data_IF_058932479266
#
_entry.id   IF_058932479266
#
_cell.length_a   1.000
_cell.length_b   1.000
_cell.length_c   1.000
_cell.angle_alpha   90.00
_cell.angle_beta   90.00
_cell.angle_gamma   90.00
#
_symmetry.space_group_name_H-M   'P 1'
#
loop_
_entity.id
_entity.type
_entity.pdbx_description
1 polymer ?
#
# COMPACT_ATOMS: atom_id res chain seq x y z
N UNK A 1 -26.71 27.05 -16.35
CA UNK A 1 -26.82 27.60 -15.04
C UNK A 1 -25.11 26.31 -14.17
N UNK A 2 -26.00 25.07 -14.55
CA UNK A 2 -24.64 24.59 -14.26
C UNK A 2 -23.86 23.90 -14.85
N UNK A 3 -23.59 24.18 -16.16
CA UNK A 3 -22.11 23.95 -16.74
C UNK A 3 -21.22 24.87 -15.94
N UNK A 4 -21.37 25.92 -16.30
CA UNK A 4 -20.86 27.17 -15.69
C UNK A 4 -20.26 26.83 -14.82
N UNK A 5 -21.27 26.62 -13.66
CA UNK A 5 -20.95 26.55 -12.18
C UNK A 5 -19.86 24.94 -12.19
N UNK A 6 -19.78 24.09 -12.99
CA UNK A 6 -18.99 23.08 -12.77
C UNK A 6 -17.81 23.17 -13.33
N UNK A 7 -17.79 24.23 -14.50
CA UNK A 7 -16.74 24.61 -15.19
C UNK A 7 -15.77 25.69 -13.87
N UNK A 8 -16.64 26.52 -13.37
CA UNK A 8 -15.54 27.48 -12.07
C UNK A 8 -15.32 26.53 -10.63
N UNK A 9 -16.21 25.80 -10.75
CA UNK A 9 -15.46 24.85 -9.81
C UNK A 9 -14.19 23.83 -10.14
N UNK A 10 -14.30 23.65 -11.16
CA UNK A 10 -12.88 22.57 -11.92
C UNK A 10 -11.80 22.98 -11.75
N UNK A 11 -11.61 24.96 -12.67
CA UNK A 11 -10.41 25.52 -12.99
C UNK A 11 -10.03 25.94 -11.14
N UNK A 12 -11.57 26.12 -10.09
CA UNK A 12 -10.54 26.96 -9.04
C UNK A 12 -10.27 25.57 -7.84
N UNK A 13 -10.82 24.38 -7.72
CA UNK A 13 -10.02 23.52 -7.66
C UNK A 13 -8.91 23.10 -8.26
N UNK A 14 -8.96 22.47 -9.51
CA UNK A 14 -7.84 22.48 -10.28
C UNK A 14 -6.55 23.63 -9.70
N UNK A 15 -6.73 24.71 -9.65
CA UNK A 15 -5.29 25.54 -9.46
C UNK A 15 -5.59 25.28 -8.11
N UNK A 16 -6.32 25.29 -6.79
CA UNK A 16 -5.74 25.64 -5.63
C UNK A 16 -4.98 24.04 -5.03
N UNK A 17 -5.41 23.16 -5.49
CA UNK A 17 -5.34 21.95 -5.27
C UNK A 17 -4.22 21.11 -6.14
N UNK A 18 -3.81 21.91 -7.25
CA UNK A 18 -2.56 21.46 -8.34
C UNK A 18 -1.74 21.11 -8.08
N UNK A 19 -0.89 22.14 -7.43
CA UNK A 19 0.37 21.95 -6.74
C UNK A 19 0.50 20.39 -6.25
N UNK A 20 -0.75 20.39 -5.02
CA UNK A 20 -0.35 19.40 -3.64
C UNK A 20 -1.26 18.10 -4.84
N UNK A 21 -1.96 17.93 -5.50
CA UNK A 21 -1.95 16.85 -6.31
C UNK A 21 -0.84 16.05 -7.13
N UNK A 22 0.48 17.57 -7.89
CA UNK A 22 1.11 16.97 -8.16
C UNK A 22 2.03 16.07 -7.68
N UNK A 23 2.45 16.55 -5.99
CA UNK A 23 3.33 15.87 -5.30
C UNK A 23 2.96 14.84 -4.93
N UNK A 24 1.30 14.53 -5.10
CA UNK A 24 0.87 13.38 -4.38
C UNK A 24 0.91 12.21 -5.64
N UNK A 25 0.62 12.66 -6.42
CA UNK A 25 0.78 11.54 -7.81
C UNK A 25 1.99 11.81 -8.46
N UNK A 26 2.95 12.56 -8.34
CA UNK A 26 4.42 11.84 -8.31
C UNK A 26 4.88 10.88 -7.38
N UNK A 27 4.82 11.58 -6.39
CA UNK A 27 5.14 10.21 -5.11
C UNK A 27 4.48 8.99 -5.42
N UNK A 28 3.40 8.71 -5.65
CA UNK A 28 2.83 7.70 -6.14
C UNK A 28 3.16 6.77 -7.16
N UNK A 29 3.20 7.40 -8.32
CA UNK A 29 4.11 7.04 -9.33
C UNK A 29 5.60 6.46 -9.08
N UNK A 30 6.11 6.78 -8.19
CA UNK A 30 7.72 6.09 -7.49
C UNK A 30 7.24 5.17 -6.50
N UNK A 31 6.45 5.09 -5.65
CA UNK A 31 6.01 3.77 -4.97
C UNK A 31 5.67 2.99 -5.78
N UNK A 32 4.61 3.48 -7.00
CA UNK A 32 3.94 2.11 -7.44
C UNK A 32 5.22 0.56 -7.80
N UNK A 33 6.17 1.16 -8.02
CA UNK A 33 7.10 0.20 -8.67
C UNK A 33 8.58 -0.07 -7.54
N UNK A 34 8.39 0.43 -5.95
CA UNK A 34 9.03 -0.04 -4.78
C UNK A 34 9.52 -1.13 -4.87
N UNK A 35 8.92 -2.25 -5.05
CA UNK A 35 9.31 -3.59 -4.45
C UNK A 35 10.21 -4.06 -5.89
N UNK A 36 9.83 -3.40 -7.15
CA UNK A 36 10.88 -3.85 -8.09
C UNK A 36 12.26 -3.35 -7.98
N UNK A 37 11.64 -2.19 -8.04
CA UNK A 37 13.39 -1.30 -7.88
C UNK A 37 14.20 -1.89 -6.85
N UNK A 38 13.61 -2.16 -6.09
CA UNK A 38 14.32 -2.78 -4.92
C UNK A 38 15.22 -4.07 -4.97
N UNK A 39 14.22 -4.95 -5.17
CA UNK A 39 14.61 -6.25 -5.53
C UNK A 39 15.70 -5.91 -6.59
N UNK A 40 15.37 -5.53 -7.92
CA UNK A 40 16.79 -4.91 -8.82
C UNK A 40 17.71 -4.40 -7.83
N UNK A 41 18.00 -3.77 -7.46
CA UNK A 41 19.09 -2.86 -6.86
C UNK A 41 20.01 -4.14 -5.42
N UNK A 42 18.70 -4.73 -5.24
CA UNK A 42 19.39 -5.81 -3.89
C UNK A 42 19.63 -7.28 -3.89
N UNK A 43 20.20 -7.39 -5.15
CA UNK A 43 20.04 -8.76 -5.75
C UNK A 43 20.72 -9.99 -4.86
N UNK A 44 22.02 -8.93 -4.11
CA UNK A 44 22.55 -10.18 -3.43
C UNK A 44 21.95 -10.56 -2.19
N UNK A 45 21.29 -9.61 -1.85
CA UNK A 45 20.48 -9.91 -0.53
C UNK A 45 19.38 -10.29 -0.86
N UNK A 46 18.27 -10.39 -2.10
CA UNK A 46 17.23 -11.12 -2.25
C UNK A 46 17.62 -12.83 -2.67
N UNK A 47 18.49 -12.65 -3.62
CA UNK A 47 19.01 -13.93 -4.02
C UNK A 47 20.63 -14.36 -3.75
N UNK A 48 20.78 -15.75 -4.02
CA UNK A 48 21.76 -16.36 -3.96
C UNK A 48 21.83 -18.01 -4.58
N UNK A 49 23.68 -17.90 -4.46
CA UNK A 49 23.97 -18.71 -5.63
C UNK A 49 23.59 -20.34 -4.80
N UNK A 50 23.13 -20.94 -5.91
CA UNK A 50 22.94 -22.12 -6.05
C UNK A 50 23.73 -22.95 -5.71
N UNK A 51 24.30 -23.63 -4.42
CA UNK A 51 25.24 -24.76 -4.23
C UNK A 51 25.13 -25.96 -4.67
N UNK A 52 25.44 -26.39 -5.72
CA UNK A 52 25.65 -27.95 -6.04
C UNK A 52 25.44 -28.84 -4.92
N UNK A 53 26.96 -28.22 -4.18
CA UNK A 53 27.44 -29.49 -4.01
C UNK A 53 27.00 -29.64 -2.20
N UNK A 54 25.49 -28.17 -2.17
CA UNK A 54 25.42 -28.26 -0.81
C UNK A 54 23.94 -28.20 -0.36
N UNK A 55 23.38 -29.38 0.55
CA UNK A 55 22.16 -29.01 0.74
C UNK A 55 21.37 -27.76 1.67
N UNK A 56 20.25 -27.54 0.92
CA UNK A 56 19.48 -26.15 1.88
C UNK A 56 19.94 -26.35 3.52
N UNK A 57 20.01 -25.92 4.26
CA UNK A 57 20.08 -25.86 5.53
C UNK A 57 18.83 -26.36 6.08
N UNK A 58 18.51 -27.12 7.08
CA UNK A 58 16.88 -27.48 8.20
C UNK A 58 16.90 -25.66 8.60
N UNK A 59 15.99 -25.39 9.34
CA UNK A 59 15.14 -24.23 9.74
C UNK A 59 15.45 -24.24 11.26
N UNK A 60 15.66 -25.58 11.33
CA UNK A 60 16.51 -25.95 13.18
C UNK A 60 17.69 -25.47 12.76
N UNK A 61 18.62 -26.04 11.93
CA UNK A 61 20.22 -25.18 11.59
C UNK A 61 20.27 -24.04 11.32
N UNK A 62 19.22 -23.26 10.97
CA UNK A 62 19.89 -22.06 10.35
C UNK A 62 19.33 -20.91 11.78
N UNK A 63 18.46 -21.35 12.48
CA UNK A 63 17.87 -20.49 13.30
C UNK A 63 19.03 -20.90 14.93
N UNK A 64 19.64 -22.14 14.62
CA UNK A 64 20.55 -22.70 16.30
C UNK A 64 21.90 -21.80 15.48
N UNK A 65 22.27 -21.89 14.07
CA UNK A 65 23.49 -20.96 13.82
C UNK A 65 23.32 -19.48 13.98
N UNK A 66 22.26 -19.21 13.61
CA UNK A 66 22.19 -17.56 13.57
C UNK A 66 22.09 -17.39 15.22
N UNK A 67 21.33 -18.17 16.21
CA UNK A 67 21.33 -17.83 17.81
C UNK A 67 22.70 -17.47 18.12
N UNK A 68 23.48 -18.74 17.56
CA UNK A 68 25.15 -18.93 18.48
C UNK A 68 26.09 -17.37 18.05
N UNK A 69 25.58 -17.11 17.07
CA UNK A 69 26.30 -15.74 16.56
C UNK A 69 25.78 -14.82 17.12
N UNK A 70 24.23 -14.78 17.53
CA UNK A 70 23.80 -13.71 17.89
C UNK A 70 23.00 -13.65 19.74
N UNK A 71 23.30 -14.18 20.88
CA UNK A 71 22.82 -14.36 21.58
C UNK A 71 21.69 -13.80 22.10
N UNK A 72 21.56 -12.41 22.07
CA UNK A 72 21.18 -11.33 22.65
C UNK A 72 19.72 -11.39 21.63
N UNK A 73 19.56 -11.79 20.66
CA UNK A 73 18.63 -11.49 19.51
C UNK A 73 17.49 -12.65 19.75
N UNK A 74 15.87 -12.16 19.66
CA UNK A 74 14.21 -12.53 20.21
C UNK A 74 14.23 -12.76 18.54
N UNK A 75 14.08 -14.04 17.66
CA UNK A 75 13.50 -14.51 16.32
C UNK A 75 12.34 -14.32 16.88
N UNK A 76 11.41 -13.61 15.94
CA UNK A 76 9.67 -13.69 15.95
C UNK A 76 9.16 -14.60 15.04
N UNK A 77 9.77 -14.40 13.58
CA UNK A 77 9.54 -15.57 12.72
C UNK A 77 10.81 -15.69 11.59
N UNK A 78 10.86 -16.96 10.61
CA UNK A 78 11.46 -17.43 9.94
C UNK A 78 10.27 -17.36 8.64
N UNK A 79 11.38 -16.77 7.36
CA UNK A 79 10.37 -16.90 6.24
C UNK A 79 11.70 -17.75 5.04
N UNK A 80 10.94 -18.30 4.55
CA UNK A 80 11.60 -18.94 3.75
C UNK A 80 10.77 -19.43 2.23
N UNK A 81 11.73 -19.96 1.24
CA UNK A 81 10.65 -19.72 -0.15
C UNK A 81 10.47 -21.42 -0.62
N UNK A 82 10.09 -21.77 -1.70
CA UNK A 82 10.42 -23.05 -2.37
C UNK A 82 11.65 -22.62 -3.37
N UNK A 83 11.86 -21.36 -3.63
CA UNK A 83 12.72 -21.18 -4.85
C UNK A 83 14.25 -21.07 -4.09
N UNK A 84 15.05 -21.72 -4.71
CA UNK A 84 15.96 -22.67 -3.76
C UNK A 84 17.39 -21.10 -3.73
N UNK A 85 17.08 -20.31 -4.82
CA UNK A 85 17.55 -19.09 -5.07
C UNK A 85 17.20 -18.25 -4.00
N UNK A 86 16.22 -18.33 -3.49
CA UNK A 86 15.89 -16.87 -2.53
C UNK A 86 16.93 -17.19 -1.35
N UNK A 87 16.82 -15.55 -0.56
CA UNK A 87 17.56 -15.72 0.93
C UNK A 87 16.56 -16.38 1.94
N UNK A 88 16.78 -16.81 3.11
CA UNK A 88 15.66 -17.08 4.22
C UNK A 88 15.83 -15.78 4.80
N UNK A 89 14.41 -15.28 5.26
CA UNK A 89 14.42 -13.84 6.01
C UNK A 89 13.92 -14.00 7.58
N UNK A 90 14.85 -13.59 8.81
CA UNK A 90 14.40 -13.85 9.86
C UNK A 90 13.67 -12.48 10.41
N UNK A 91 12.26 -12.49 11.24
CA UNK A 91 12.23 -11.44 11.66
C UNK A 91 12.99 -11.71 13.32
N UNK A 92 13.39 -10.30 13.61
CA UNK A 92 13.64 -10.16 15.36
C UNK A 92 13.25 -9.19 15.94
N UNK A 93 13.27 -9.19 16.97
CA UNK A 93 12.56 -8.26 17.98
C UNK A 93 13.22 -7.04 17.51
N UNK A 94 12.99 -5.69 17.99
CA UNK A 94 13.62 -4.56 17.35
C UNK A 94 14.44 -4.31 19.05
N UNK A 95 15.65 -3.68 19.03
CA UNK A 95 16.38 -3.67 19.75
C UNK A 95 15.83 -2.12 21.18
N UNK A 96 15.38 -1.30 19.89
CA UNK A 96 14.70 -0.19 20.53
C UNK A 96 13.37 -0.49 20.69
N UNK A 97 13.53 -0.09 22.21
CA UNK A 97 11.73 -0.38 22.99
C UNK A 97 10.83 0.12 22.30
N UNK A 98 10.61 1.69 21.63
CA UNK A 98 9.64 2.42 21.25
C UNK A 98 9.38 1.79 19.62
N UNK A 99 10.03 1.01 18.91
CA UNK A 99 10.19 0.33 17.60
C UNK A 99 9.26 -1.16 17.99
N UNK A 100 7.89 -1.10 17.94
CA UNK A 100 7.40 -2.63 18.02
C UNK A 100 7.62 -3.18 16.84
N UNK A 101 8.25 -2.40 15.47
CA UNK A 101 8.36 -3.22 14.49
C UNK A 101 9.64 -3.73 14.38
N UNK A 102 9.69 -5.23 14.32
CA UNK A 102 11.05 -6.03 14.04
C UNK A 102 11.75 -5.54 13.16
N UNK A 103 13.10 -6.13 13.03
CA UNK A 103 14.24 -5.86 11.73
C UNK A 103 14.21 -7.14 11.03
N UNK A 104 14.59 -6.86 10.08
CA UNK A 104 14.36 -8.20 8.85
C UNK A 104 15.80 -8.19 8.51
N UNK A 105 16.55 -9.73 8.76
CA UNK A 105 17.60 -9.90 8.91
C UNK A 105 17.76 -10.86 7.26
N UNK A 106 18.71 -10.93 6.51
CA UNK A 106 18.54 -11.69 5.16
C UNK A 106 19.50 -13.04 5.75
N UNK A 107 19.62 -13.84 4.98
CA UNK A 107 20.47 -14.73 5.40
C UNK A 107 20.45 -16.04 3.85
N UNK A 108 21.89 -16.78 3.77
CA UNK A 108 21.98 -17.75 3.25
C UNK A 108 21.27 -18.60 3.10
N UNK A 109 20.27 -19.81 2.78
CA UNK A 109 20.06 -20.85 2.75
C UNK A 109 20.54 -22.24 2.88
N UNK A 110 22.35 -21.79 2.96
CA UNK A 110 23.29 -22.96 2.56
C UNK A 110 24.13 -22.59 3.95
N UNK A 111 24.28 -21.50 4.16
CA UNK A 111 25.41 -20.97 5.07
C UNK A 111 25.23 -20.68 6.38
N UNK A 112 23.72 -20.22 6.43
CA UNK A 112 23.41 -19.25 7.31
C UNK A 112 24.21 -18.26 7.51
N UNK A 113 24.51 -17.83 6.69
CA UNK A 113 25.74 -16.42 7.01
C UNK A 113 24.56 -15.34 6.30
N UNK A 114 25.09 -14.26 7.38
CA UNK A 114 24.51 -12.72 7.15
C UNK A 114 24.35 -12.07 5.96
N UNK A 115 23.41 -11.80 4.80
CA UNK A 115 23.68 -11.48 3.62
C UNK A 115 23.50 -9.68 4.12
N UNK A 116 24.00 -9.12 2.85
CA UNK A 116 24.09 -7.38 3.01
C UNK A 116 22.96 -6.85 3.14
N UNK A 117 22.46 -5.67 3.74
CA UNK A 117 21.32 -5.13 4.03
C UNK A 117 20.59 -4.30 3.06
N UNK A 118 19.53 -4.22 3.04
CA UNK A 118 18.95 -3.58 1.98
C UNK A 118 19.00 -2.16 1.72
N UNK A 119 20.04 -1.66 0.63
CA UNK A 119 19.45 -0.50 0.43
C UNK A 119 18.89 0.30 -0.61
N UNK A 120 18.61 1.18 -0.31
CA UNK A 120 17.17 2.54 -0.67
C UNK A 120 16.15 2.45 0.20
N UNK A 121 15.78 1.83 0.95
CA UNK A 121 14.60 1.83 2.45
C UNK A 121 14.04 2.86 2.72
N UNK A 122 15.06 3.93 2.88
CA UNK A 122 14.69 5.24 3.11
C UNK A 122 14.30 5.87 2.38
N UNK A 123 14.62 5.73 0.92
CA UNK A 123 14.21 6.34 0.04
C UNK A 123 12.97 6.68 -0.44
N UNK A 124 12.49 4.93 -0.33
CA UNK A 124 10.85 4.98 -0.47
C UNK A 124 10.14 5.46 0.54
N UNK A 125 10.41 5.31 2.01
CA UNK A 125 10.03 5.52 3.13
C UNK A 125 9.92 7.14 3.10
N UNK A 126 11.19 8.04 2.62
CA UNK A 126 10.80 9.35 2.48
C UNK A 126 9.50 9.60 1.45
N UNK A 127 9.34 8.65 0.55
CA UNK A 127 8.07 8.98 -1.05
C UNK A 127 7.04 8.63 0.32
N UNK A 128 7.02 7.62 0.53
CA UNK A 128 5.53 6.96 1.30
C UNK A 128 5.60 8.10 2.02
N UNK A 129 6.10 8.72 3.11
CA UNK A 129 5.96 9.72 3.94
C UNK A 129 5.42 10.84 3.48
N UNK A 130 6.04 11.62 2.00
CA UNK A 130 5.48 12.10 1.45
C UNK A 130 3.98 12.08 0.60
N UNK A 131 3.98 11.03 0.21
CA UNK A 131 2.68 10.66 -0.28
C UNK A 131 1.60 10.70 0.83
N UNK A 132 2.08 9.79 1.68
CA UNK A 132 1.02 9.96 2.97
C UNK A 132 0.36 10.99 3.93
N UNK A 133 1.93 12.00 4.43
CA UNK A 133 1.72 12.95 5.08
C UNK A 133 2.31 14.18 4.67
N UNK A 134 2.34 14.07 3.35
CA UNK A 134 3.46 15.12 2.85
C UNK A 134 4.90 15.46 3.47
N UNK A 135 5.54 14.50 4.13
CA UNK A 135 6.62 14.23 5.10
C UNK A 135 6.92 15.01 6.12
N UNK A 136 5.32 15.65 6.92
CA UNK A 136 5.17 16.16 8.27
C UNK A 136 4.86 14.71 9.11
N UNK A 137 5.39 14.71 10.60
CA UNK A 137 5.58 13.86 11.73
C UNK A 137 5.35 14.77 12.77
N UNK A 138 5.55 13.67 13.54
CA UNK A 138 4.73 13.82 14.99
C UNK A 138 3.22 14.70 14.87
N UNK A 139 3.42 15.92 16.03
CA UNK A 139 1.95 16.16 15.67
C UNK A 139 1.44 17.26 15.21
N UNK A 140 2.43 17.26 13.58
CA UNK A 140 1.60 18.07 12.67
C UNK A 140 1.37 16.85 11.72
N UNK A 141 1.78 15.75 11.90
CA UNK A 141 1.34 14.91 10.70
C UNK A 141 -0.51 14.59 10.42
N UNK A 142 -0.93 14.58 11.42
CA UNK A 142 -2.35 14.85 11.20
C UNK A 142 -2.84 16.07 10.13
N UNK A 143 -2.21 17.03 9.98
CA UNK A 143 -2.76 18.19 9.11
C UNK A 143 -2.29 18.02 7.94
N UNK A 144 -0.74 17.00 7.48
CA UNK A 144 -0.57 16.26 6.59
C UNK A 144 -1.29 15.86 5.87
N UNK A 145 -1.75 14.47 6.81
CA UNK A 145 -2.65 13.58 6.34
C UNK A 145 -3.81 14.15 5.93
N UNK A 146 -4.53 15.40 6.43
CA UNK A 146 -5.99 15.94 6.03
C UNK A 146 -5.75 16.91 5.00
N UNK A 147 -4.47 17.14 4.62
CA UNK A 147 -4.25 18.13 3.09
C UNK A 147 -3.87 17.00 2.31
N UNK A 148 -3.50 16.00 2.65
CA UNK A 148 -3.50 14.68 1.30
C UNK A 148 -5.67 14.21 1.25
N UNK A 149 -5.96 13.76 2.42
CA UNK A 149 -7.43 13.44 2.00
C UNK A 149 -8.28 14.28 1.80
N UNK A 150 -8.43 15.75 2.28
CA UNK A 150 -8.73 16.72 1.23
C UNK A 150 -8.43 17.18 -0.08
N UNK A 151 -7.36 16.87 -0.64
CA UNK A 151 -6.95 17.20 -1.58
C UNK A 151 -7.61 15.78 -3.07
N UNK A 152 -7.44 14.58 -2.12
CA UNK A 152 -8.04 13.59 -2.89
C UNK A 152 -9.66 13.64 -2.54
N UNK A 153 -10.18 14.02 -1.78
CA UNK A 153 -11.82 14.38 -2.06
C UNK A 153 -11.60 15.39 -3.57
N UNK A 154 -11.32 16.46 -3.26
CA UNK A 154 -11.06 17.44 -4.18
C UNK A 154 -10.83 16.86 -5.93
N UNK A 155 -9.40 15.82 -5.37
CA UNK A 155 -9.47 14.90 -7.08
C UNK A 155 -10.92 14.56 -7.16
N UNK A 156 -11.84 13.75 -6.71
CA UNK A 156 -13.21 12.99 -6.97
C UNK A 156 -13.77 13.67 -7.64
N UNK A 157 -13.81 15.72 -7.54
CA UNK A 157 -14.79 16.38 -7.66
C UNK A 157 -14.35 16.71 -8.90
N UNK A 158 -12.80 17.22 -8.90
CA UNK A 158 -12.26 17.52 -10.29
C UNK A 158 -12.70 16.62 -11.53
N UNK A 159 -12.38 15.06 -11.18
CA UNK A 159 -12.64 14.21 -12.18
C UNK A 159 -14.50 13.81 -12.50
N UNK A 160 -15.30 13.85 -11.42
CA UNK A 160 -16.43 14.01 -11.74
C UNK A 160 -17.01 15.37 -12.53
N UNK A 161 -16.43 16.38 -11.95
CA UNK A 161 -17.06 17.71 -12.71
C UNK A 161 -16.30 18.18 -14.48
N UNK A 162 -15.08 17.64 -14.37
CA UNK A 162 -14.55 17.08 -15.54
C UNK A 162 -15.46 16.60 -16.40
N UNK A 163 -15.75 15.30 -16.37
CA UNK A 163 -16.93 14.89 -17.15
C UNK A 163 -18.29 15.67 -17.75
N UNK A 164 -18.74 16.11 -16.44
CA UNK A 164 -20.14 17.01 -16.58
C UNK A 164 -19.65 18.27 -17.41
N UNK A 165 -18.44 19.18 -17.61
CA UNK A 165 -17.70 20.01 -18.73
C UNK A 165 -17.96 19.39 -19.57
N UNK A 166 -17.44 18.27 -19.61
CA UNK A 166 -16.86 17.77 -20.98
C UNK A 166 -17.68 16.80 -21.69
N UNK A 167 -18.96 16.66 -20.88
CA UNK A 167 -20.59 15.95 -21.60
C UNK A 167 -20.90 16.53 -22.70
N UNK A 168 -20.95 18.50 -22.97
CA UNK A 168 -21.70 17.87 -23.94
C UNK A 168 -20.31 17.99 -25.50
N UNK A 169 -19.26 17.79 -25.04
CA UNK A 169 -18.54 17.53 -26.34
C UNK A 169 -18.84 15.93 -26.38
N UNK A 170 -18.90 15.05 -25.55
CA UNK A 170 -19.41 13.38 -25.49
C UNK A 170 -20.66 13.60 -26.16
N UNK A 171 -21.76 13.87 -26.01
CA UNK A 171 -23.04 14.02 -26.50
C UNK A 171 -22.91 14.17 -27.87
N UNK A 172 -22.11 15.03 -28.63
CA UNK A 172 -22.39 15.21 -30.03
C UNK A 172 -21.41 14.98 -30.91
N UNK A 173 -20.20 14.29 -30.28
CA UNK A 173 -19.32 13.61 -30.87
C UNK A 173 -18.75 12.45 -30.17
N UNK A 174 -18.88 11.41 -29.54
CA UNK A 174 -18.54 10.38 -28.83
C UNK A 174 -17.01 9.77 -29.24
N UNK A 175 -16.98 9.07 -29.90
CA UNK A 175 -15.45 9.08 -30.48
C UNK A 175 -14.59 9.97 -30.83
N UNK A 176 -14.75 11.11 -31.27
CA UNK A 176 -13.96 11.82 -31.29
C UNK A 176 -13.37 12.78 -29.77
N UNK A 177 -14.41 13.07 -29.20
CA UNK A 177 -13.96 13.22 -27.14
C UNK A 177 -12.89 12.43 -26.76
N UNK A 178 -12.63 11.10 -27.42
CA UNK A 178 -11.62 10.21 -27.03
C UNK A 178 -10.39 10.38 -27.18
N UNK A 179 -10.55 11.09 -28.19
CA UNK A 179 -9.04 11.83 -29.22
C UNK A 179 -8.58 13.60 -29.13
N UNK A 180 -7.38 13.37 -29.86
CA UNK A 180 -6.96 14.82 -29.99
C UNK A 180 -5.88 14.49 -30.91
N UNK A 181 -6.08 16.24 -31.91
CA UNK A 181 -5.12 16.39 -32.83
C UNK A 181 -4.24 17.45 -32.90
N UNK A 182 -2.76 17.04 -33.30
CA UNK A 182 -1.76 17.19 -33.49
C UNK A 182 -2.08 18.66 -34.37
N UNK A 183 -3.32 18.41 -35.33
CA UNK A 183 -3.87 20.15 -36.31
C UNK A 183 -4.62 20.79 -35.81
N UNK A 184 -4.67 21.18 -34.34
CA UNK A 184 -4.85 22.07 -33.16
C UNK A 184 -3.69 22.73 -33.05
N UNK A 185 -3.79 23.95 -32.55
CA UNK A 185 -2.98 24.94 -32.02
C UNK A 185 -3.12 25.51 -30.66
N UNK A 186 -2.10 25.24 -30.48
CA UNK A 186 -2.26 26.53 -28.68
C UNK A 186 -3.03 25.86 -27.74
N UNK A 187 -4.10 26.95 -27.06
CA UNK A 187 -4.86 26.38 -26.30
C UNK A 187 -6.04 25.35 -26.77
N UNK A 188 -6.38 25.46 -28.15
CA UNK A 188 -7.55 24.18 -28.61
C UNK A 188 -6.42 23.01 -28.52
N UNK A 189 -5.35 22.73 -28.48
CA UNK A 189 -4.89 21.50 -28.77
C UNK A 189 -4.29 21.09 -26.89
N UNK A 190 -4.32 21.81 -26.23
CA UNK A 190 -4.23 21.70 -24.96
C UNK A 190 -5.87 21.56 -24.34
N UNK A 191 -6.62 22.14 -24.48
CA UNK A 191 -8.20 21.95 -23.97
C UNK A 191 -8.28 20.50 -24.70
N UNK A 192 -8.10 20.14 -26.07
CA UNK A 192 -8.54 18.71 -26.29
C UNK A 192 -7.99 17.92 -26.08
N UNK A 193 -6.88 18.30 -26.25
CA UNK A 193 -5.43 16.75 -25.16
C UNK A 193 -5.81 16.42 -23.48
N UNK A 194 -6.02 17.68 -22.76
CA UNK A 194 -6.18 17.54 -21.81
C UNK A 194 -7.92 17.03 -21.17
N UNK A 195 -8.98 17.39 -21.87
CA UNK A 195 -10.09 16.44 -22.00
C UNK A 195 -9.84 14.99 -22.36
N UNK A 196 -9.38 14.93 -23.51
CA UNK A 196 -8.99 13.41 -24.09
C UNK A 196 -8.75 12.42 -22.83
N UNK A 197 -7.35 12.80 -22.60
CA UNK A 197 -6.51 12.33 -21.87
C UNK A 197 -7.32 11.85 -20.23
N UNK A 198 -8.05 13.28 -19.99
CA UNK A 198 -8.95 13.16 -18.97
C UNK A 198 -9.44 12.03 -18.77
N UNK A 199 -10.29 11.81 -19.81
CA UNK A 199 -11.72 10.73 -20.20
C UNK A 199 -10.98 9.35 -19.64
N UNK A 200 -9.43 8.97 -20.32
CA UNK A 200 -9.26 7.92 -20.09
C UNK A 200 -8.43 8.02 -19.00
N UNK A 201 -8.36 8.51 -18.14
CA UNK A 201 -7.53 8.44 -16.49
C UNK A 201 -8.69 8.20 -15.49
N UNK A 202 -10.00 8.92 -15.53
CA UNK A 202 -11.49 8.81 -15.07
C UNK A 202 -11.40 7.59 -13.71
N UNK A 203 -11.22 6.03 -14.72
CA UNK A 203 -11.31 4.91 -13.61
C UNK A 203 -10.10 5.24 -12.63
N UNK A 204 -9.01 5.10 -13.25
CA UNK A 204 -7.74 4.87 -12.45
C UNK A 204 -7.72 5.92 -11.11
N UNK A 205 -7.95 7.34 -11.40
CA UNK A 205 -7.98 8.27 -10.68
C UNK A 205 -9.36 8.30 -9.49
N UNK A 206 -10.40 7.17 -9.94
CA UNK A 206 -11.71 7.04 -9.03
C UNK A 206 -10.70 6.08 -8.21
N UNK A 207 -10.26 5.04 -8.71
CA UNK A 207 -10.18 3.67 -8.22
C UNK A 207 -8.94 4.30 -6.62
N UNK A 208 -7.99 4.84 -7.55
CA UNK A 208 -7.07 5.28 -6.61
C UNK A 208 -7.55 6.39 -5.53
N UNK A 209 -8.14 7.20 -5.36
CA UNK A 209 -8.93 8.08 -4.79
C UNK A 209 -10.06 7.34 -3.60
N UNK A 210 -10.63 6.66 -4.59
CA UNK A 210 -11.59 5.97 -3.12
C UNK A 210 -11.03 4.48 -2.62
N UNK A 211 -10.12 4.22 -3.07
CA UNK A 211 -8.78 3.11 -2.21
C UNK A 211 -7.91 4.16 -1.40
N UNK A 212 -7.53 5.57 -1.92
CA UNK A 212 -6.53 6.04 -0.97
C UNK A 212 -7.67 6.60 0.14
N UNK A 213 -8.86 7.24 -0.01
CA UNK A 213 -9.78 7.42 1.46
C UNK A 213 -9.77 6.01 2.63
N UNK A 214 -9.55 4.96 2.15
CA UNK A 214 -9.31 3.78 3.18
C UNK A 214 -8.64 3.94 4.47
N UNK A 215 -7.42 4.91 4.13
CA UNK A 215 -6.24 4.67 4.92
C UNK A 215 -6.64 6.27 5.26
N UNK A 216 -7.65 7.43 5.02
CA UNK A 216 -7.62 8.84 5.59
C UNK A 216 -8.20 9.00 6.52
N UNK A 217 -9.52 8.06 6.66
CA UNK A 217 -10.42 8.32 7.83
C UNK A 217 -10.97 7.10 8.33
N UNK A 218 -11.44 6.59 9.38
CA UNK A 218 -11.96 5.70 9.72
C UNK A 218 -13.35 5.35 10.02
N UNK A 219 -13.94 6.87 9.84
CA UNK A 219 -15.23 6.62 9.40
C UNK A 219 -15.97 6.24 7.97
N UNK A 220 -14.69 6.90 7.00
CA UNK A 220 -14.83 6.07 5.40
C UNK A 220 -14.51 4.59 5.29
N UNK A 221 -13.36 4.07 6.02
CA UNK A 221 -13.26 2.70 6.01
C UNK A 221 -14.16 1.91 6.38
N UNK A 222 -14.66 2.23 7.49
CA UNK A 222 -16.04 1.52 8.64
C UNK A 222 -17.13 1.25 7.61
N UNK A 223 -17.75 2.42 7.12
CA UNK A 223 -18.61 2.73 5.55
C UNK A 223 -18.13 1.48 4.75
N UNK A 224 -17.18 1.57 3.80
CA UNK A 224 -16.76 0.66 3.36
C UNK A 224 -16.86 -0.84 3.79
N UNK A 225 -16.26 -0.74 4.55
CA UNK A 225 -16.70 -2.56 5.61
C UNK A 225 -18.58 -3.47 5.87
N UNK A 226 -18.93 -1.58 5.82
CA UNK A 226 -20.69 -1.74 6.00
C UNK A 226 -21.21 -2.29 4.68
N UNK A 227 -20.55 -1.11 3.69
CA UNK A 227 -21.37 -1.58 2.05
C UNK A 227 -21.02 -2.70 2.06
N UNK A 228 -19.89 -3.67 2.28
CA UNK A 228 -19.55 -4.89 1.39
C UNK A 228 -19.68 -5.55 2.09
N UNK A 229 -20.44 -5.19 3.22
CA UNK A 229 -20.89 -6.57 3.98
C UNK A 229 -19.92 -7.58 4.51
N UNK A 230 -18.83 -6.65 4.90
CA UNK A 230 -17.66 -7.48 5.41
C UNK A 230 -17.14 -7.22 6.87
N UNK A 231 -16.56 -7.96 7.82
CA UNK A 231 -16.59 -7.81 9.29
C UNK A 231 -15.51 -6.89 9.22
N UNK A 232 -15.57 -5.93 10.06
CA UNK A 232 -14.31 -5.12 9.96
C UNK A 232 -13.34 -6.04 11.30
N UNK A 233 -11.91 -5.58 10.11
CA UNK A 233 -10.97 -6.46 11.77
C UNK A 233 -11.17 -5.65 12.82
N UNK A 234 -11.26 -6.16 14.16
CA UNK A 234 -10.48 -4.97 15.48
C UNK A 234 -9.00 -4.57 14.87
N UNK A 235 -9.19 -3.17 14.62
CA UNK A 235 -7.60 -2.84 14.65
C UNK A 235 -7.21 -2.77 16.15
N UNK A 236 -6.34 -2.80 16.79
CA UNK A 236 -5.66 -3.08 18.31
C UNK A 236 -5.17 -1.38 17.88
N UNK A 237 -6.29 -0.35 18.17
CA UNK A 237 -5.74 0.77 18.50
C UNK A 237 -4.81 0.97 19.95
N UNK A 238 -4.50 2.14 19.32
CA UNK A 238 -3.37 2.72 20.72
C UNK A 238 -4.29 3.37 21.57
N UNK A 239 -4.31 3.57 22.74
CA UNK A 239 -4.94 4.19 23.39
C UNK A 239 -5.00 5.33 23.57
N UNK A 240 -5.44 6.09 21.96
CA UNK A 240 -6.01 7.80 22.35
C UNK A 240 -6.67 7.91 23.53
N UNK A 241 -6.10 9.03 24.47
CA UNK A 241 -6.51 9.26 25.53
C UNK A 241 -7.78 9.66 24.96
N UNK A 242 -9.26 9.10 25.42
CA UNK A 242 -10.28 9.47 25.66
C UNK A 242 -10.56 10.69 26.52
N UNK A 243 -10.54 11.90 26.40
CA UNK A 243 -10.85 12.75 27.20
C UNK A 243 -12.43 12.34 27.71
N UNK A 244 -11.89 12.82 29.13
CA UNK A 244 -12.99 12.09 29.77
C UNK A 244 -14.30 13.16 30.01
N UNK A 245 -15.06 12.93 29.50
CA UNK A 245 -16.57 13.36 30.36
C UNK A 245 -17.27 11.82 31.30
N UNK A 246 -17.77 11.96 32.75
CA UNK A 246 -17.57 11.19 33.37
C UNK A 246 -19.00 10.24 33.20
N UNK A 247 -18.87 9.13 33.82
CA UNK A 247 -20.02 8.35 35.20
C UNK A 247 -19.14 7.59 35.69
N UNK A 248 -19.27 7.57 36.99
CA UNK A 248 -18.83 6.58 38.24
C UNK A 248 -19.73 5.64 37.92
N UNK A 249 -19.11 4.19 38.26
CA UNK A 249 -19.41 3.20 38.62
C UNK A 249 -18.18 2.19 39.43
N UNK A 250 -18.42 2.31 40.65
CA UNK A 250 -17.14 1.30 41.06
C UNK A 250 -17.88 -0.26 41.41
N UNK A 251 -16.70 -0.48 41.94
CA UNK A 251 -16.24 -2.24 41.96
C UNK A 251 -16.33 -3.25 40.83
N UNK A 252 -15.35 -4.04 41.07
CA UNK A 252 -14.65 -4.72 41.77
C UNK A 252 -13.34 -5.25 41.29
N UNK A 253 -11.78 -5.17 42.01
CA UNK A 253 -10.63 -5.45 41.79
C UNK A 253 -10.90 -6.50 42.45
N UNK A 254 -10.89 -8.22 41.62
CA UNK A 254 -10.26 -8.83 42.50
C UNK A 254 -8.86 -9.23 41.68
N UNK A 255 -7.90 -9.59 42.71
CA UNK A 255 -6.88 -9.71 42.23
C UNK A 255 -6.37 -11.14 41.75
N UNK A 256 -6.04 -11.02 40.34
CA UNK A 256 -5.22 -12.36 40.04
C UNK A 256 -3.95 -12.05 39.81
N UNK A 257 -3.62 -12.30 40.12
CA UNK A 257 -1.66 -12.38 40.03
C UNK A 257 -1.67 -13.54 38.54
N UNK A 258 -1.15 -12.48 37.76
CA UNK A 258 -0.57 -13.38 36.50
C UNK A 258 0.69 -12.91 36.83
N UNK A 259 1.09 -14.38 37.41
CA UNK A 259 2.20 -15.23 37.25
C UNK A 259 3.22 -14.57 35.96
N UNK A 260 4.23 -14.09 35.82
CA UNK A 260 5.19 -13.47 35.12
C UNK A 260 5.79 -14.92 34.37
N UNK A 261 4.86 -15.62 33.18
CA UNK A 261 5.61 -16.62 32.91
C UNK A 261 6.86 -16.06 31.70
N UNK A 262 8.00 -16.60 32.12
CA UNK A 262 9.10 -16.65 31.27
C UNK A 262 8.89 -16.88 29.85
N UNK A 263 9.46 -16.30 28.70
CA UNK A 263 8.84 -17.31 27.52
C UNK A 263 9.27 -18.45 27.23
N UNK A 264 8.31 -19.12 27.19
CA UNK A 264 8.63 -20.58 27.17
C UNK A 264 9.32 -20.88 25.55
N UNK A 265 11.10 -21.44 26.05
CA UNK A 265 11.85 -21.41 24.74
C UNK A 265 11.32 -22.42 24.05
N UNK A 266 10.95 -22.20 22.87
CA UNK A 266 10.24 -23.16 21.44
C UNK A 266 11.57 -23.57 21.29
N UNK A 267 11.32 -25.03 21.42
CA UNK A 267 12.63 -25.65 21.17
C UNK A 267 12.36 -25.43 19.19
N UNK A 268 14.20 -24.87 18.89
CA UNK A 268 13.87 -24.96 17.34
C UNK A 268 13.73 -26.24 16.58
N UNK A 269 13.72 -27.46 17.11
CA UNK A 269 13.10 -29.06 16.64
C UNK A 269 11.81 -28.77 16.45
N UNK A 270 10.83 -28.17 17.15
CA UNK A 270 9.62 -27.60 17.05
C UNK A 270 9.19 -27.14 16.00
N UNK A 271 10.34 -25.53 15.32
CA UNK A 271 9.94 -25.28 14.56
C UNK A 271 10.27 -25.96 13.25
N UNK A 272 11.30 -26.44 13.04
CA UNK A 272 11.28 -27.80 12.07
C UNK A 272 10.01 -28.48 11.68
N UNK A 273 9.61 -29.63 12.92
CA UNK A 273 8.38 -30.33 12.42
C UNK A 273 7.46 -29.15 11.93
N UNK A 274 7.61 -27.89 12.54
CA UNK A 274 6.12 -26.87 11.55
C UNK A 274 6.47 -27.27 10.14
N UNK A 275 7.66 -26.80 9.70
CA UNK A 275 8.14 -26.29 8.39
C UNK A 275 8.14 -27.57 7.58
N UNK A 276 8.07 -28.72 8.13
CA UNK A 276 8.22 -29.99 7.62
C UNK A 276 6.61 -30.48 6.86
N UNK A 277 5.68 -30.18 8.37
CA UNK A 277 4.35 -30.87 8.15
C UNK A 277 3.95 -29.52 7.03
N UNK A 278 3.87 -28.36 6.80
CA UNK A 278 3.73 -27.15 5.99
C UNK A 278 4.19 -27.22 5.04
N UNK A 279 5.85 -27.92 4.26
CA UNK A 279 5.97 -28.51 2.91
C UNK A 279 6.01 -29.72 2.63
N UNK A 280 5.15 -30.35 3.24
CA UNK A 280 4.21 -31.85 3.29
C UNK A 280 2.62 -31.45 2.85
N UNK A 281 2.10 -30.96 3.32
CA UNK A 281 1.01 -30.40 2.86
C UNK A 281 0.66 -29.47 1.91
N UNK A 282 1.58 -28.11 1.27
CA UNK A 282 1.82 -27.42 0.59
C UNK A 282 2.05 -28.14 -0.58
N UNK A 283 1.78 -28.45 -1.80
CA UNK A 283 2.40 -28.83 -3.38
C UNK A 283 2.36 -28.36 -4.01
N UNK A 284 2.02 -26.84 -3.75
CA UNK A 284 2.34 -25.54 -4.72
C UNK A 284 3.22 -24.81 -4.65
N UNK A 285 4.12 -24.52 -5.42
CA UNK A 285 5.43 -23.67 -5.37
C UNK A 285 4.99 -22.33 -4.79
N UNK A 286 5.47 -21.57 -3.87
CA UNK A 286 5.72 -20.51 -2.69
C UNK A 286 6.59 -19.77 -2.85
N UNK A 287 5.77 -17.91 -2.99
CA UNK A 287 7.24 -16.73 -2.87
C UNK A 287 8.14 -17.15 -2.01
N UNK A 288 6.93 -17.13 -0.49
CA UNK A 288 7.53 -16.75 0.52
C UNK A 288 6.19 -17.61 1.82
N UNK A 289 6.73 -18.08 2.50
CA UNK A 289 6.07 -18.93 3.80
C UNK A 289 6.76 -18.35 5.18
N UNK A 290 5.68 -17.62 6.06
CA UNK A 290 6.51 -16.71 6.95
C UNK A 290 5.83 -17.69 8.47
N UNK A 291 6.73 -18.40 9.20
CA UNK A 291 6.63 -19.21 10.47
C UNK A 291 6.50 -18.33 11.53
N UNK A 292 5.94 -18.03 12.21
CA UNK A 292 6.09 -17.35 13.29
C UNK A 292 6.15 -17.97 14.32
N UNK A 293 7.10 -17.75 15.19
CA UNK A 293 8.05 -18.99 16.05
C UNK A 293 7.06 -19.03 17.60
N UNK A 294 6.72 -18.02 18.05
CA UNK A 294 5.72 -17.28 18.82
C UNK A 294 4.31 -17.95 18.28
N UNK A 295 3.94 -19.36 19.12
CA UNK A 295 2.87 -20.02 19.35
C UNK A 295 1.53 -19.42 20.06
N UNK A 296 0.38 -19.31 19.23
CA UNK A 296 -0.76 -19.04 19.82
C UNK A 296 -1.37 -19.72 21.05
N UNK A 297 -1.93 -19.33 21.37
CA UNK A 297 -2.88 -20.34 22.23
C UNK A 297 -3.21 -21.92 22.01
N UNK A 298 -2.80 -22.67 23.11
CA UNK A 298 -2.74 -24.03 22.92
C UNK A 298 -1.44 -24.75 21.75
N UNK A 299 -0.41 -24.16 22.03
CA UNK A 299 1.28 -24.21 20.95
C UNK A 299 0.81 -24.50 19.66
N UNK A 300 -0.33 -24.37 19.10
CA UNK A 300 -0.74 -23.88 17.54
C UNK A 300 0.36 -22.52 17.28
N UNK A 301 1.00 -23.58 15.76
CA UNK A 301 1.88 -22.39 15.29
C UNK A 301 1.30 -22.11 14.11
N UNK A 302 1.63 -21.07 13.57
CA UNK A 302 0.62 -20.10 12.59
C UNK A 302 1.96 -19.94 11.31
N UNK A 303 1.77 -20.29 9.66
CA UNK A 303 2.50 -20.06 9.04
C UNK A 303 1.72 -19.42 7.68
N UNK A 304 2.41 -18.26 7.83
CA UNK A 304 1.50 -17.09 6.08
C UNK A 304 2.04 -17.66 4.89
N UNK A 305 1.87 -17.83 3.96
CA UNK A 305 2.41 -17.91 3.00
C UNK A 305 1.58 -17.72 2.00
N UNK A 306 2.61 -17.30 0.74
CA UNK A 306 2.12 -16.71 -0.70
C UNK A 306 2.12 -17.44 -1.42
N UNK A 307 1.48 -17.85 -2.27
CA UNK A 307 2.11 -18.76 -3.68
C UNK A 307 2.59 -18.24 -4.66
N UNK A 308 3.79 -19.07 -5.36
CA UNK A 308 4.43 -18.44 -6.70
C UNK A 308 4.09 -17.52 -7.75
N UNK A 309 2.53 -18.08 -8.19
CA UNK A 309 1.58 -17.19 -9.04
C UNK A 309 0.74 -16.34 -8.74
N UNK A 310 0.87 -16.02 -7.29
CA UNK A 310 -0.02 -15.20 -6.77
C UNK A 310 0.37 -13.72 -7.30
N UNK A 311 -1.29 -13.31 -8.21
CA UNK A 311 -1.33 -11.50 -8.63
C UNK A 311 -0.19 -10.82 -7.65
N UNK A 312 -0.84 -10.51 -6.57
CA UNK A 312 -0.32 -9.64 -5.44
C UNK A 312 -0.12 -10.12 -4.10
N UNK A 313 0.96 -9.26 -3.30
CA UNK A 313 1.22 -9.65 -2.24
C UNK A 313 0.59 -9.79 -0.70
N UNK A 314 -0.87 -9.29 -1.06
CA UNK A 314 -1.97 -9.27 -0.42
C UNK A 314 -2.69 -10.67 -0.40
N UNK A 315 -2.77 -11.54 -1.31
CA UNK A 315 -3.24 -13.22 -1.53
C UNK A 315 -2.69 -13.97 -0.77
N UNK A 316 -2.00 -13.43 0.52
CA UNK A 316 -1.53 -14.58 1.23
C UNK A 316 -2.65 -15.38 2.06
N UNK A 317 -2.33 -16.46 2.01
CA UNK A 317 -2.63 -17.81 2.72
C UNK A 317 -2.28 -17.57 4.42
N UNK A 318 -3.27 -18.37 5.22
CA UNK A 318 -2.94 -18.60 6.45
C UNK A 318 -3.12 -20.38 6.70
N UNK A 319 -2.06 -21.17 7.59
CA UNK A 319 -1.72 -22.27 7.86
C UNK A 319 -1.97 -22.28 9.69
N UNK A 320 -2.37 -22.77 10.40
CA UNK A 320 -2.63 -23.50 11.57
C UNK A 320 -1.99 -24.72 12.21
N UNK A 321 -1.32 -24.82 12.70
CA UNK A 321 -0.39 -26.78 12.59
C UNK A 321 -0.20 -26.97 13.95
N UNK A 322 -0.84 -28.07 14.63
CA UNK A 322 -0.25 -28.46 15.71
C UNK A 322 0.61 -29.74 15.69
N UNK A 323 2.11 -29.02 16.47
CA UNK A 323 3.32 -29.81 15.77
C UNK A 323 2.84 -31.11 16.98
N UNK A 324 2.30 -31.26 18.17
CA UNK A 324 1.98 -32.03 18.93
C UNK A 324 1.07 -33.30 18.41
N UNK A 325 0.31 -32.71 17.53
CA UNK A 325 -0.87 -33.71 16.69
C UNK A 325 -0.22 -34.16 15.16
N UNK A 326 1.03 -33.48 14.67
CA UNK A 326 0.79 -33.48 13.22
C UNK A 326 -0.06 -32.94 12.65
N UNK A 327 -0.53 -32.79 12.93
CA UNK A 327 -2.42 -32.21 12.29
C UNK A 327 -2.48 -30.31 12.06
N UNK A 328 -2.71 -29.89 10.51
CA UNK A 328 -3.40 -28.73 10.50
C UNK A 328 -4.54 -28.80 11.01
N UNK A 329 -4.63 -27.44 11.91
CA UNK A 329 -6.07 -27.26 12.87
C UNK A 329 -6.49 -26.73 11.82
N UNK A 330 -6.33 -25.43 10.82
CA UNK A 330 -7.18 -24.41 10.61
C UNK A 330 -6.19 -23.47 9.11
N UNK A 331 -7.21 -24.14 8.07
CA UNK A 331 -6.34 -23.74 6.63
C UNK A 331 -7.19 -22.29 6.39
N UNK A 332 -7.15 -21.25 5.93
CA UNK A 332 -7.85 -20.32 5.06
C UNK A 332 -6.72 -19.61 3.88
N UNK A 333 -7.03 -20.16 2.99
CA UNK A 333 -6.66 -19.29 1.68
C UNK A 333 -7.63 -18.26 1.23
N UNK A 334 -6.54 -17.19 0.38
CA UNK A 334 -7.33 -16.27 -0.33
C UNK A 334 -7.86 -16.77 -1.16
N UNK A 335 -8.04 -17.35 -1.87
CA UNK A 335 -9.45 -17.79 -3.12
C UNK A 335 -10.29 -18.37 -2.46
N UNK A 336 -10.39 -19.06 -1.39
CA UNK A 336 -11.48 -19.73 -0.36
C UNK A 336 -12.50 -18.40 -0.11
N UNK A 337 -11.73 -16.75 -0.38
CA UNK A 337 -12.53 -16.04 0.26
C UNK A 337 -13.83 -15.38 -0.97
N UNK A 338 -14.80 -14.91 -0.11
CA UNK A 338 -15.81 -14.25 -1.32
C UNK A 338 -15.37 -12.79 -1.86
N UNK A 339 -15.80 -12.28 -3.38
CA UNK A 339 -15.08 -11.18 -3.82
C UNK A 339 -14.94 -9.97 -3.24
N UNK A 340 -16.00 -9.67 -2.34
CA UNK A 340 -15.80 -8.65 -1.40
C UNK A 340 -14.82 -8.47 -0.68
N UNK A 341 -14.41 -9.88 -0.10
CA UNK A 341 -13.51 -9.62 1.26
C UNK A 341 -11.95 -10.13 0.89
N UNK A 342 -11.97 -10.59 -0.29
CA UNK A 342 -10.93 -10.46 -1.54
C UNK A 342 -10.88 -9.09 -1.60
N UNK A 343 -11.59 -8.01 -1.88
CA UNK A 343 -11.31 -6.51 -2.16
C UNK A 343 -11.02 -5.72 -1.22
N UNK A 344 -11.56 -6.21 0.18
CA UNK A 344 -11.91 -5.45 0.88
C UNK A 344 -10.41 -5.63 1.72
N UNK A 345 -9.52 -6.66 1.50
CA UNK A 345 -8.38 -7.55 2.03
C UNK A 345 -6.60 -6.72 1.08
N UNK A 346 -7.74 -6.42 -0.31
CA UNK A 346 -6.43 -6.09 -1.50
C UNK A 346 -6.67 -4.26 -1.68
N UNK A 347 -6.96 -3.32 -0.54
CA UNK A 347 -6.87 -2.27 -0.59
C UNK A 347 -5.80 -1.56 -1.45
N UNK A 348 -4.74 -2.35 -0.71
CA UNK A 348 -3.08 -1.78 -1.49
C UNK A 348 -2.96 -2.05 -2.41
N UNK A 349 -3.39 -3.52 -2.97
CA UNK A 349 -2.76 -3.71 -4.40
C UNK A 349 -3.78 -3.29 -5.55
N UNK A 350 -5.25 -3.19 -4.85
CA UNK A 350 -6.35 -2.04 -6.00
C UNK A 350 -5.61 -0.54 -6.04
N UNK A 351 -5.08 0.12 -5.11
CA UNK A 351 -4.56 1.12 -5.06
C UNK A 351 -3.55 1.24 -5.72
N UNK A 352 -2.47 0.53 -5.62
CA UNK A 352 -1.13 0.28 -6.49
C UNK A 352 -1.43 -0.31 -7.72
N UNK A 353 -2.60 -1.06 -8.39
CA UNK A 353 -2.92 -1.76 -9.53
C UNK A 353 -2.04 -3.32 -10.01
N UNK A 354 -1.90 -3.14 -8.34
CA UNK A 354 -0.57 -5.05 -8.74
C UNK A 354 -2.14 -6.21 -8.43
N UNK A 355 -3.14 -5.57 -8.25
CA UNK A 355 -3.98 -6.33 -8.08
C UNK A 355 -4.49 -7.01 -9.83
N UNK A 356 -4.46 -6.19 -10.35
CA UNK A 356 -4.65 -6.54 -12.08
C UNK A 356 -3.42 -7.06 -12.58
N UNK A 357 -2.21 -7.42 -11.84
CA UNK A 357 -0.59 -7.72 -11.84
C UNK A 357 -0.13 -7.01 -12.87
N UNK A 358 0.86 -6.73 -13.17
CA UNK A 358 1.98 -5.91 -14.14
C UNK A 358 1.60 -4.58 -14.97
N UNK A 359 -0.14 -5.61 -15.83
CA UNK A 359 -0.51 -4.15 -16.49
C UNK A 359 -1.23 -3.47 -15.52
N UNK A 360 -2.06 -3.51 -14.63
CA UNK A 360 -2.49 -2.79 -13.50
C UNK A 360 -1.76 -1.85 -12.96
N UNK A 361 -0.56 -2.27 -12.73
CA UNK A 361 0.31 -1.28 -11.95
C UNK A 361 1.13 -0.42 -12.91
N UNK A 362 1.22 -1.05 -14.22
CA UNK A 362 1.54 0.21 -15.40
C UNK A 362 0.56 1.24 -15.80
N UNK A 363 -0.86 0.73 -15.84
CA UNK A 363 -1.64 1.60 -15.81
C UNK A 363 -1.46 2.33 -14.88
N UNK A 364 -1.84 2.10 -13.53
CA UNK A 364 -1.88 2.78 -12.20
C UNK A 364 -0.68 3.69 -12.07
N UNK A 365 0.81 3.34 -12.52
CA UNK A 365 1.77 4.20 -12.85
C UNK A 365 1.84 5.51 -13.81
N UNK A 366 1.01 4.97 -14.89
CA UNK A 366 0.75 5.92 -15.98
C UNK A 366 0.08 6.73 -15.37
N UNK A 367 -1.48 6.49 -15.22
CA UNK A 367 -2.39 7.47 -14.69
C UNK A 367 -1.43 8.75 -13.69
N UNK A 368 -0.57 7.59 -12.83
CA UNK A 368 -0.37 8.87 -11.42
C UNK A 368 0.63 10.01 -11.62
N UNK A 369 1.06 9.24 -12.93
CA UNK A 369 2.39 10.02 -13.83
C UNK A 369 1.92 11.31 -14.97
N UNK A 370 0.26 10.95 -15.23
CA UNK A 370 0.10 11.59 -16.28
C UNK A 370 -0.52 13.56 -15.29
N UNK A 371 -1.18 12.55 -13.38
CA UNK A 371 -1.22 13.93 -12.72
C UNK A 371 -0.44 15.18 -13.28
N UNK A 372 0.98 15.28 -13.58
CA UNK A 372 1.50 16.46 -13.89
C UNK A 372 1.16 16.81 -15.07
N UNK A 373 1.06 16.06 -16.04
CA UNK A 373 0.34 16.85 -17.12
C UNK A 373 -1.31 17.57 -17.12
N UNK A 374 -2.23 16.81 -15.79
CA UNK A 374 -3.34 17.78 -15.83
C UNK A 374 -2.80 19.07 -14.81
N UNK A 375 -2.23 19.39 -14.10
CA UNK A 375 -1.72 20.14 -13.40
C UNK A 375 -1.09 21.34 -14.20
N UNK A 376 0.08 21.00 -15.26
CA UNK A 376 0.63 21.81 -15.84
C UNK A 376 -0.28 22.63 -17.05
N UNK A 377 -1.18 21.65 -17.82
CA UNK A 377 -2.18 22.28 -18.68
C UNK A 377 -3.01 22.55 -17.98
N UNK A 378 -3.86 22.26 -17.21
CA UNK A 378 -4.88 22.89 -16.30
C UNK A 378 -4.06 24.85 -15.71
N UNK A 379 -2.65 24.70 -15.19
CA UNK A 379 -2.19 26.29 -14.76
C UNK A 379 -2.50 26.98 -16.13
N UNK A 380 -2.23 26.00 -17.31
CA UNK A 380 -1.33 26.48 -18.64
C UNK A 380 -2.81 27.81 -19.19
N UNK A 381 -4.38 26.42 -19.09
CA UNK A 381 -5.19 27.06 -19.48
C UNK A 381 -6.03 28.45 -18.92
N UNK A 382 -5.66 27.95 -17.49
CA UNK A 382 -6.11 29.32 -16.73
C UNK A 382 -5.56 30.29 -16.71
N UNK A 383 -3.91 30.59 -17.06
CA UNK A 383 -3.22 31.82 -17.33
C UNK A 383 -4.01 32.18 -18.78
N UNK A 384 -4.09 31.36 -19.93
CA UNK A 384 -4.02 31.89 -20.89
C UNK A 384 -5.76 32.85 -20.87
N UNK A 385 -6.61 32.45 -20.39
CA UNK A 385 -8.09 32.97 -20.05
C UNK A 385 -7.75 33.91 -18.91
N UNK A 386 -7.00 34.06 -18.35
CA UNK A 386 -6.75 35.27 -17.52
C UNK A 386 -6.17 36.32 -18.10
N UNK A 387 -4.86 35.94 -18.99
CA UNK A 387 -4.40 37.08 -19.87
C UNK A 387 -5.58 37.66 -20.84
N UNK A 388 -6.55 36.87 -21.52
CA UNK A 388 -7.49 37.28 -22.71
C UNK A 388 -8.15 37.81 -21.81
N UNK A 389 -8.68 38.22 -20.80
CA UNK A 389 -9.78 38.54 -20.09
C UNK A 389 -9.01 40.06 -19.50
N UNK A 390 -7.74 40.07 -19.21
CA UNK A 390 -7.26 41.15 -18.98
C UNK A 390 -6.99 41.82 -19.70
N UNK A 391 -6.60 41.67 -21.35
CA UNK A 391 -6.72 42.06 -22.12
C UNK A 391 -7.74 42.74 -23.01
N UNK A 392 -9.29 42.42 -22.56
CA UNK A 392 -10.48 42.69 -22.80
C UNK A 392 -10.76 43.87 -22.10
N UNK A 393 -10.37 43.61 -20.78
CA UNK A 393 -10.37 44.94 -19.87
C UNK A 393 -9.91 46.32 -19.96
N UNK A 394 -8.57 45.61 -20.83
CA UNK A 394 -7.66 46.97 -20.99
C UNK A 394 -8.19 47.57 -22.10
N UNK A 395 -9.18 46.98 -23.51
CA UNK A 395 -9.38 47.53 -24.53
C UNK A 395 -10.38 47.99 -24.42
N UNK A 396 -11.40 47.85 -23.13
CA UNK A 396 -13.06 48.27 -22.71
C UNK A 396 -12.19 49.60 -21.81
N UNK A 397 -11.02 49.64 -21.14
CA UNK A 397 -10.94 51.02 -20.55
C UNK A 397 -10.05 52.23 -22.02
N UNK A 398 -9.96 51.82 -22.92
CA UNK A 398 -9.10 52.45 -23.74
C UNK A 398 -10.22 53.14 -24.45
N UNK A 399 -11.05 52.61 -24.71
CA UNK A 399 -12.14 52.71 -25.41
C UNK A 399 -12.94 53.71 -24.82
N UNK A 400 -13.35 54.00 -23.23
CA UNK A 400 -13.76 55.03 -22.47
C UNK A 400 -12.99 56.29 -22.62
N UNK A 401 -11.87 56.24 -22.77
CA UNK A 401 -10.82 57.21 -22.73
C UNK A 401 -10.83 57.91 -24.00
#
# INVERSE_FOLDING_TARGET
MHKTFWFQLHWFLGFIFGALLLIIGLSGAVLSYEKEILQAINKDTYFVEVSQDKQILSTQEILEKYQAQNPDSKINSISFSSDKSSSVVLNIASKDSNNKRGESIYLNPYTAEVLPQIVGKDFFMFFFRLHRWLTLSGDTQWIGKNAVAVATIACIILTIGGVIVYWSRIKSNFLRSFTFSFKHKNRAFLSTMHGAIGMWVIPFFLLMCFTGLYWSYDWYRSAMFSIMQVEQPKRATPPTQAVQIGQQKEKQSEKDQKSEKQPEVISYETAQKVADIFNQTVSRDYKNANLRLTPSKDAVFTISYLYADATHFRESNSMEIDPNKSLVVKEAKFEDKKLNEQLMSSMLPLHSGEYFGWIGQLLMFIASSLMALFVITGYMLYFDRWKKKRAKALKEKQVVL
#
